data_IF_500308700452
#
_entry.id   IF_500308700452
#
_cell.length_a   1.000
_cell.length_b   1.000
_cell.length_c   1.000
_cell.angle_alpha   90.00
_cell.angle_beta   90.00
_cell.angle_gamma   90.00
#
_symmetry.space_group_name_H-M   'P 1'
#
loop_
_entity.id
_entity.type
_entity.pdbx_description
1 polymer ?
#
# COMPACT_ATOMS: atom_id res chain seq x y z
N UNK A 1 13.04 -5.09 9.45
CA UNK A 1 11.79 -4.41 8.68
C UNK A 1 11.67 -3.69 7.14
N UNK A 2 10.90 -4.87 6.21
CA UNK A 2 11.73 -4.14 4.68
C UNK A 2 10.42 -3.35 4.34
N UNK A 3 9.89 -3.19 3.29
CA UNK A 3 8.78 -2.41 3.08
C UNK A 3 9.12 -1.72 1.88
N UNK A 4 7.96 -1.60 1.08
CA UNK A 4 8.26 -1.13 -0.63
C UNK A 4 6.88 0.47 -0.52
N UNK A 5 7.52 1.10 -1.15
CA UNK A 5 6.51 2.70 -1.65
C UNK A 5 7.02 2.66 -3.47
N UNK A 6 5.51 2.21 -3.86
CA UNK A 6 5.97 2.13 -5.18
C UNK A 6 5.10 2.84 -6.40
N UNK A 7 5.39 4.12 -7.02
CA UNK A 7 4.38 4.33 -8.21
C UNK A 7 3.56 3.01 -9.01
N UNK A 8 2.71 2.71 -8.96
CA UNK A 8 2.29 1.55 -9.88
C UNK A 8 2.28 1.82 -11.19
N UNK A 9 1.55 3.07 -11.16
CA UNK A 9 1.19 3.58 -12.56
C UNK A 9 -0.11 3.11 -13.34
N UNK A 10 -1.19 2.14 -12.57
CA UNK A 10 -2.02 1.67 -13.27
C UNK A 10 -1.58 -0.04 -12.93
N UNK A 11 -2.43 -0.26 -11.68
CA UNK A 11 -2.31 -1.67 -11.45
C UNK A 11 -3.35 -2.98 -12.00
N UNK A 12 -3.09 -3.18 -13.48
CA UNK A 12 -4.23 -4.03 -13.91
C UNK A 12 -3.18 -4.84 -15.18
N UNK A 13 -2.26 -4.42 -15.08
CA UNK A 13 -1.18 -5.81 -15.83
C UNK A 13 -1.08 -7.11 -14.82
N UNK A 14 -1.01 -8.08 -15.86
CA UNK A 14 -0.64 -9.38 -14.63
C UNK A 14 0.93 -9.09 -14.84
N UNK A 15 1.42 -8.75 -15.65
CA UNK A 15 3.16 -8.48 -15.20
C UNK A 15 3.62 -7.78 -13.95
N UNK A 16 2.76 -6.79 -13.68
CA UNK A 16 2.74 -6.19 -12.31
C UNK A 16 2.23 -7.00 -11.18
N UNK A 17 1.55 -7.36 -10.99
CA UNK A 17 0.96 -8.69 -10.32
C UNK A 17 2.60 -9.70 -9.69
N UNK A 18 2.63 -9.85 -10.85
CA UNK A 18 3.88 -10.77 -11.03
C UNK A 18 5.41 -10.47 -10.34
N UNK A 19 5.37 -9.09 -11.13
CA UNK A 19 6.45 -8.60 -10.45
C UNK A 19 6.35 -8.35 -8.70
N UNK A 20 5.56 -7.67 -8.49
CA UNK A 20 5.11 -7.71 -6.82
C UNK A 20 5.20 -8.98 -5.92
N UNK A 21 4.60 -9.77 -6.78
CA UNK A 21 4.68 -11.49 -5.78
C UNK A 21 6.12 -11.88 -6.03
N UNK A 22 6.78 -11.48 -6.69
CA UNK A 22 8.21 -12.44 -6.75
C UNK A 22 9.39 -11.29 -6.32
N UNK A 23 8.96 -10.19 -5.84
CA UNK A 23 10.08 -8.97 -5.07
C UNK A 23 9.36 -9.34 -3.71
N UNK A 24 7.91 -9.70 -3.11
CA UNK A 24 7.87 -10.43 -2.15
C UNK A 24 8.16 -11.37 -1.76
N UNK A 25 8.16 -12.17 -2.45
CA UNK A 25 8.80 -13.09 -1.93
C UNK A 25 10.86 -13.34 -1.46
N UNK A 26 11.23 -12.25 -2.63
CA UNK A 26 12.59 -12.17 -2.77
C UNK A 26 12.89 -12.08 -1.59
N UNK A 27 12.41 -10.19 -1.36
CA UNK A 27 12.47 -9.13 -0.36
C UNK A 27 11.91 -10.20 1.07
N UNK A 28 10.98 -10.54 1.81
CA UNK A 28 10.29 -10.83 2.34
C UNK A 28 10.02 -9.47 2.98
N UNK A 29 8.74 -9.36 2.52
CA UNK A 29 8.20 -7.78 2.54
C UNK A 29 7.46 -7.73 3.76
N UNK A 30 7.29 -6.28 4.50
CA UNK A 30 6.85 -6.29 6.01
C UNK A 30 5.18 -5.69 5.48
N UNK A 31 5.66 -4.57 4.72
CA UNK A 31 4.87 -3.92 4.08
C UNK A 31 4.88 -3.58 2.67
N UNK A 32 3.76 -3.52 1.78
CA UNK A 32 3.47 -2.60 0.69
C UNK A 32 2.65 -1.45 0.40
N UNK A 33 2.97 -0.53 0.17
CA UNK A 33 2.49 0.50 -0.24
C UNK A 33 2.39 1.16 -2.08
N UNK A 34 1.77 1.07 -2.58
CA UNK A 34 1.03 1.13 -4.07
C UNK A 34 0.02 2.13 -4.45
N UNK A 35 1.20 3.07 -5.14
CA UNK A 35 -0.03 4.66 -5.63
C UNK A 35 -0.22 4.40 -7.15
N UNK A 36 -0.96 5.63 -7.24
CA UNK A 36 -1.64 5.38 -8.38
C UNK A 36 -2.00 4.14 -8.67
N UNK A 37 -2.59 3.08 -8.18
CA UNK A 37 -3.35 2.37 -8.74
C UNK A 37 -4.52 1.79 -9.81
N UNK A 38 -4.89 3.04 -10.01
CA UNK A 38 -5.78 3.27 -11.10
C UNK A 38 -6.99 2.01 -10.64
N UNK A 39 -7.08 1.23 -9.88
CA UNK A 39 -8.52 0.35 -9.60
C UNK A 39 -8.90 0.92 -8.14
N UNK A 40 -10.58 0.38 -8.64
CA UNK A 40 -11.63 0.45 -7.22
C UNK A 40 -11.53 -1.01 -6.19
N UNK A 41 -11.23 -2.09 -7.17
CA UNK A 41 -11.71 -3.21 -7.05
C UNK A 41 -9.99 -4.07 -6.65
N UNK A 42 -10.25 -4.81 -5.66
CA UNK A 42 -8.96 -5.58 -5.14
C UNK A 42 -9.93 -7.08 -4.68
N UNK A 43 -9.56 -8.32 -5.28
CA UNK A 43 -9.91 -9.54 -5.08
C UNK A 43 -9.04 -10.32 -3.64
N UNK A 44 -9.53 -11.06 -2.86
CA UNK A 44 -8.62 -12.10 -2.12
C UNK A 44 -7.51 -12.76 -2.43
N UNK A 45 -7.47 -13.51 -3.92
CA UNK A 45 -6.74 -14.05 -4.18
C UNK A 45 -5.74 -13.31 -4.89
N UNK A 46 -5.60 -11.90 -5.54
CA UNK A 46 -5.04 -11.02 -6.23
C UNK A 46 -4.57 -10.14 -4.91
N UNK A 47 -4.53 -9.77 -4.13
CA UNK A 47 -3.99 -9.31 -2.67
C UNK A 47 -2.94 -10.34 -1.93
N UNK A 48 -3.75 -11.74 -2.37
CA UNK A 48 -2.74 -12.67 -1.47
C UNK A 48 -1.40 -13.04 -2.18
N UNK A 49 -1.62 -12.66 -3.68
CA UNK A 49 -0.51 -12.93 -4.35
C UNK A 49 0.67 -11.98 -4.40
N UNK A 50 -0.02 -11.04 -4.16
CA UNK A 50 1.29 -9.45 -3.93
C UNK A 50 2.07 -9.84 -2.72
N UNK A 51 1.59 -10.50 -1.80
CA UNK A 51 2.13 -10.22 -0.34
C UNK A 51 2.56 -11.44 -0.36
N UNK A 52 2.67 -12.24 -1.59
CA UNK A 52 4.03 -13.74 -1.66
C UNK A 52 3.09 -14.57 -0.68
N UNK A 53 1.80 -14.97 -0.05
CA UNK A 53 0.95 -15.36 0.45
C UNK A 53 0.79 -15.20 1.85
N UNK A 54 0.83 -14.46 2.33
CA UNK A 54 1.84 -14.07 3.72
C UNK A 54 0.19 -13.57 4.31
N UNK A 55 -0.74 -13.54 3.88
CA UNK A 55 -2.25 -12.95 4.35
C UNK A 55 -2.07 -11.51 5.13
N UNK A 56 -1.56 -10.62 4.24
CA UNK A 56 -2.02 -8.92 4.62
C UNK A 56 -2.67 -8.82 5.33
N UNK A 57 -3.05 -7.62 5.78
CA UNK A 57 -4.12 -6.77 6.21
C UNK A 57 -3.90 -5.45 5.24
N UNK A 58 -4.84 -5.36 4.44
CA UNK A 58 -4.99 -4.16 3.35
C UNK A 58 -6.03 -3.46 3.67
N UNK A 59 -5.91 -2.34 3.35
CA UNK A 59 -6.36 -0.70 3.21
C UNK A 59 -6.15 -0.45 1.76
N UNK A 60 -7.26 0.38 1.02
CA UNK A 60 -7.28 0.97 -0.05
C UNK A 60 -8.33 1.93 -0.31
N UNK A 61 -7.78 3.33 -0.77
CA UNK A 61 -8.70 4.01 -1.70
C UNK A 61 -8.53 4.36 -3.14
N UNK A 62 -10.73 4.03 -3.47
CA UNK A 62 -10.45 4.36 -4.73
C UNK A 62 -9.72 5.68 -5.24
N UNK A 63 -9.68 5.34 -6.83
CA UNK A 63 -9.00 6.59 -7.63
C UNK A 63 -9.95 7.99 -7.80
N UNK A 64 -9.84 9.39 -8.19
CA UNK A 64 -10.70 9.97 -8.30
C UNK A 64 -10.33 10.21 -9.78
N UNK A 65 -11.07 9.70 -10.68
CA UNK A 65 -10.94 9.66 -12.02
C UNK A 65 -10.41 8.98 -12.33
N UNK A 66 -9.53 9.16 -13.26
CA UNK A 66 -8.58 8.63 -14.13
C UNK A 66 -7.14 7.78 -13.54
N UNK A 67 -6.83 8.69 -12.30
CA UNK A 67 -5.92 8.77 -11.74
C UNK A 67 -6.01 8.43 -10.43
N UNK A 68 -5.01 8.09 -9.84
CA UNK A 68 -5.15 7.50 -8.30
C UNK A 68 -5.51 6.69 -7.57
N UNK A 69 -6.00 6.57 -6.35
CA UNK A 69 -5.73 5.01 -5.95
C UNK A 69 -4.54 4.63 -5.34
N UNK A 70 -4.65 4.06 -3.46
CA UNK A 70 -3.97 3.63 -2.96
C UNK A 70 -4.35 2.12 -2.63
N UNK A 71 -3.15 1.59 -2.54
CA UNK A 71 -3.32 0.12 -1.92
C UNK A 71 -2.30 -0.14 -0.69
N UNK A 72 -2.74 -0.23 0.23
CA UNK A 72 -1.42 -0.30 1.78
C UNK A 72 -2.05 -1.34 2.05
N UNK A 73 -0.89 -2.71 2.09
CA UNK A 73 -1.03 -4.18 2.65
C UNK A 73 0.14 -3.98 3.63
N UNK A 74 0.11 -4.85 4.95
CA UNK A 74 0.86 -4.83 6.05
C UNK A 74 0.47 -6.27 6.80
N UNK A 75 1.95 -6.68 7.22
CA UNK A 75 1.84 -7.97 7.80
C UNK A 75 1.61 -8.10 9.06
N UNK A 76 0.83 -8.39 9.61
CA UNK A 76 -0.17 -8.66 11.02
C UNK A 76 0.49 -9.50 12.28
N UNK A 77 1.28 -10.54 11.20
CA UNK A 77 2.71 -11.12 11.64
C UNK A 77 4.10 -9.98 12.68
N UNK A 78 4.23 -8.74 12.08
CA UNK A 78 5.36 -7.71 12.53
C UNK A 78 4.40 -7.04 13.20
N UNK A 79 3.53 -6.57 12.48
CA UNK A 79 3.14 -5.18 13.25
C UNK A 79 1.99 -5.01 14.01
N UNK A 80 1.21 -4.47 15.47
CA UNK A 80 0.14 -4.20 16.09
C UNK A 80 -0.44 -3.11 15.06
N UNK A 81 -1.32 -3.28 14.65
CA UNK A 81 -2.19 -1.78 14.22
C UNK A 81 -3.10 -1.18 14.84
N UNK A 82 -2.87 -0.25 15.32
CA UNK A 82 -3.26 0.92 16.37
C UNK A 82 -4.71 1.96 15.44
N UNK A 83 -4.66 1.95 14.42
CA UNK A 83 -5.60 2.91 13.81
C UNK A 83 -5.30 3.43 12.71
N UNK A 84 -6.05 3.25 11.70
CA UNK A 84 -6.37 3.31 10.30
C UNK A 84 -7.08 4.87 10.44
N UNK A 85 -6.60 5.88 9.74
CA UNK A 85 -7.10 6.86 8.70
C UNK A 85 -7.18 7.34 7.67
N UNK A 86 -8.21 7.64 6.26
CA UNK A 86 -8.04 7.85 5.20
C UNK A 86 -8.72 9.18 5.25
N UNK A 87 -8.08 9.57 3.66
CA UNK A 87 -8.98 10.91 3.25
C UNK A 87 -8.51 10.88 1.45
N UNK A 88 -9.20 11.87 1.40
CA UNK A 88 -8.95 11.52 -0.72
C UNK A 88 -7.58 10.88 -1.39
N UNK A 89 -6.35 11.45 -0.83
CA UNK A 89 -5.79 11.62 -1.29
C UNK A 89 -4.06 10.92 -0.20
N UNK A 90 -4.90 10.28 0.90
CA UNK A 90 -4.00 9.70 1.33
C UNK A 90 -5.05 8.52 2.62
N UNK A 91 -3.28 7.24 3.10
CA UNK A 91 -3.91 6.32 4.18
C UNK A 91 -2.24 6.18 5.07
N UNK A 92 -3.55 6.68 6.53
CA UNK A 92 -2.16 6.28 7.50
C UNK A 92 -2.66 5.55 8.07
N UNK A 93 -1.66 4.61 8.86
CA UNK A 93 -1.69 3.84 9.77
C UNK A 93 -0.66 3.70 10.82
N UNK A 94 -1.40 3.80 12.15
CA UNK A 94 -0.46 3.91 13.74
C UNK A 94 -0.65 2.04 13.62
N UNK A 95 1.02 2.16 13.64
CA UNK A 95 1.83 0.57 13.82
C UNK A 95 2.26 0.53 15.05
N UNK A 96 2.63 -0.64 15.74
CA UNK A 96 3.75 -0.90 16.46
C UNK A 96 4.87 -1.97 16.10
N UNK A 97 5.88 -2.26 15.67
CA UNK A 97 6.55 -3.24 15.56
C UNK A 97 6.80 -4.55 17.21
N UNK A 98 6.29 -5.66 16.96
CA UNK A 98 6.11 -6.46 17.58
C UNK A 98 7.56 -6.69 18.02
N UNK A 99 8.32 -6.91 18.10
CA UNK A 99 9.43 -7.34 18.36
C UNK A 99 10.75 -6.17 19.05
N UNK A 100 9.98 -4.76 19.03
CA UNK A 100 10.80 -4.04 19.63
C UNK A 100 10.42 -2.97 20.51
N UNK A 101 8.64 -2.91 20.44
CA UNK A 101 7.52 -2.30 20.55
C UNK A 101 7.47 -0.60 20.24
N UNK A 102 8.29 -0.37 19.04
CA UNK A 102 8.49 1.01 18.46
C UNK A 102 7.49 1.35 17.59
N UNK A 103 6.57 2.34 17.99
CA UNK A 103 5.54 3.01 17.48
C UNK A 103 5.63 3.77 16.43
N UNK A 104 5.20 3.38 15.56
CA UNK A 104 5.29 5.00 14.33
C UNK A 104 4.24 4.84 12.85
N UNK A 105 4.31 5.64 12.36
CA UNK A 105 2.83 5.73 11.41
C UNK A 105 3.47 5.45 10.31
N UNK A 106 2.54 4.86 9.53
CA UNK A 106 2.93 4.93 7.61
C UNK A 106 1.75 5.46 7.21
N UNK A 107 2.24 6.42 6.52
CA UNK A 107 1.49 7.19 5.55
C UNK A 107 1.82 6.89 4.23
N UNK A 108 0.90 6.95 3.69
CA UNK A 108 1.18 6.77 2.16
C UNK A 108 0.13 7.90 1.48
N UNK A 109 0.92 8.94 0.54
CA UNK A 109 -0.14 9.67 -0.10
C UNK A 109 0.63 9.87 -1.31
N UNK A 110 -0.57 10.47 -1.74
CA UNK A 110 -0.62 10.56 -3.54
C UNK A 110 -0.90 12.18 -3.80
N UNK A 111 -0.23 12.01 -4.71
CA UNK A 111 0.78 13.88 -4.89
C UNK A 111 -0.65 14.18 -5.91
N UNK A 112 -1.27 15.39 -5.48
CA UNK A 112 -2.36 15.69 -7.14
C UNK A 112 -2.05 16.29 -8.29
N UNK A 113 -2.25 15.83 -9.53
CA UNK A 113 -1.66 15.76 -10.46
C UNK A 113 -1.70 17.24 -11.26
N UNK A 114 -2.46 18.19 -10.55
CA UNK A 114 -2.26 19.40 -10.94
C UNK A 114 -1.44 20.46 -9.90
N UNK A 115 -0.49 21.19 -10.79
CA UNK A 115 0.44 21.73 -10.16
C UNK A 115 0.33 22.98 -8.68
N UNK A 116 -1.12 23.59 -8.96
CA UNK A 116 -1.63 24.12 -7.36
C UNK A 116 -1.87 22.98 -6.45
N UNK A 117 -2.15 21.89 -6.30
CA UNK A 117 -2.17 20.59 -5.16
C UNK A 117 -0.81 20.48 -4.88
N UNK A 118 0.42 20.06 -6.17
CA UNK A 118 1.70 19.69 -5.42
C UNK A 118 2.41 20.91 -4.53
N UNK A 119 1.67 22.30 -4.69
CA UNK A 119 2.55 22.79 -4.07
C UNK A 119 2.02 23.17 -2.38
N UNK A 120 0.84 21.85 -2.11
CA UNK A 120 0.47 22.32 -0.63
C UNK A 120 0.84 20.74 -0.23
N UNK A 121 1.85 20.15 -0.45
CA UNK A 121 2.70 18.98 -0.23
C UNK A 121 4.06 19.58 0.50
#
# INVERSE_FOLDING_TARGET
MKGIFWNSRGLRDLAKFRFLSDLSKEKNLDFIALLETGRKNFIDTELNNICGGKNFLWSWIDPKGRSGGILLGINPSVFCIGFISQGDYHIKIRMRNKVDGFQWNLIAVYGAAQAEHKKSF
#
